data_IF_075866831502
#
_entry.id   IF_075866831502
#
_cell.length_a   1.000
_cell.length_b   1.000
_cell.length_c   1.000
_cell.angle_alpha   90.00
_cell.angle_beta   90.00
_cell.angle_gamma   90.00
#
_symmetry.space_group_name_H-M   'P 1'
#
loop_
_entity.id
_entity.type
_entity.pdbx_description
1 polymer ?
#
# COMPACT_ATOMS: atom_id res chain seq x y z
N UNK A 1 22.19 -5.75 -9.53
CA UNK A 1 21.15 -6.47 -9.05
C UNK A 1 20.80 -6.71 -7.22
N UNK A 2 21.79 -6.20 -6.46
CA UNK A 2 21.65 -5.99 -5.33
C UNK A 2 21.32 -4.89 -4.79
N UNK A 3 20.97 -3.90 -5.42
CA UNK A 3 20.91 -2.08 -4.90
C UNK A 3 19.66 -2.21 -4.90
N UNK A 4 18.92 -2.54 -5.79
CA UNK A 4 17.36 -2.95 -6.36
C UNK A 4 16.94 -3.60 -5.73
N UNK A 5 17.19 -4.79 -5.18
CA UNK A 5 17.03 -6.14 -3.84
C UNK A 5 17.04 -5.46 -2.55
N UNK A 6 17.81 -4.87 -1.94
CA UNK A 6 18.23 -4.18 -0.83
C UNK A 6 17.23 -2.82 -0.75
N UNK A 7 16.90 -2.38 -2.11
CA UNK A 7 16.03 -1.07 -1.57
C UNK A 7 14.05 -1.67 -1.45
N UNK A 8 14.30 -2.45 -2.25
CA UNK A 8 12.55 -3.16 -2.13
C UNK A 8 12.43 -3.58 -0.85
N UNK A 9 13.20 -4.47 -0.09
CA UNK A 9 14.18 -5.10 1.52
C UNK A 9 13.32 -3.64 2.01
N UNK A 10 14.60 -2.66 2.11
CA UNK A 10 14.21 -1.09 3.01
C UNK A 10 12.80 -0.54 2.68
N UNK A 11 11.78 -0.90 1.30
CA UNK A 11 10.41 -0.31 1.40
C UNK A 11 9.90 -1.28 2.16
N UNK A 12 9.80 -2.38 2.42
CA UNK A 12 8.64 -3.81 2.87
C UNK A 12 9.24 -3.34 4.13
N UNK A 13 10.35 -3.25 4.96
CA UNK A 13 11.09 -3.22 6.24
C UNK A 13 9.84 -1.70 7.10
N UNK A 14 10.70 -0.65 5.87
CA UNK A 14 9.88 0.80 6.51
C UNK A 14 8.46 0.69 6.68
N UNK A 15 7.11 -0.08 5.71
CA UNK A 15 6.24 0.03 5.07
C UNK A 15 5.51 -0.77 6.55
N UNK A 16 6.22 -1.67 7.09
CA UNK A 16 5.89 -3.41 7.62
C UNK A 16 5.99 -2.30 9.11
N UNK A 17 6.74 -1.38 9.54
CA UNK A 17 6.67 -0.64 10.48
C UNK A 17 6.13 0.35 11.18
N UNK A 18 5.94 0.98 9.40
CA UNK A 18 4.45 2.60 9.25
C UNK A 18 3.34 1.96 9.95
N UNK A 19 3.13 0.33 9.46
CA UNK A 19 1.84 -0.54 9.83
C UNK A 19 1.64 -0.52 11.16
N UNK A 20 2.74 -0.86 11.67
CA UNK A 20 2.79 -1.63 13.17
C UNK A 20 2.59 0.12 14.03
N UNK A 21 2.88 0.99 13.43
CA UNK A 21 2.94 2.47 14.33
C UNK A 21 1.21 2.83 14.01
N UNK A 22 1.11 2.59 12.79
CA UNK A 22 -0.47 2.98 12.64
C UNK A 22 -1.66 2.14 13.30
N UNK A 23 -1.01 0.96 13.96
CA UNK A 23 -1.67 -0.08 14.26
C UNK A 23 -2.38 0.04 15.74
N UNK A 24 -1.03 0.25 16.35
CA UNK A 24 -0.66 0.51 17.85
C UNK A 24 -1.09 2.06 18.05
N UNK A 25 -1.46 3.30 17.49
CA UNK A 25 -1.63 4.31 17.38
C UNK A 25 -3.39 4.71 17.26
N UNK A 26 -3.75 3.77 16.44
CA UNK A 26 -5.46 3.57 16.72
C UNK A 26 -6.11 2.35 16.80
N UNK A 27 -5.09 1.90 17.93
CA UNK A 27 -5.23 0.33 18.77
C UNK A 27 -6.17 -0.70 18.36
N UNK A 28 -5.48 -0.61 16.57
CA UNK A 28 -6.37 -1.51 16.28
C UNK A 28 -7.69 -1.54 15.48
N UNK A 29 -8.01 -0.30 15.57
CA UNK A 29 -9.64 -0.43 15.20
C UNK A 29 -9.87 0.14 13.55
N UNK A 30 -9.73 -1.18 12.99
CA UNK A 30 -9.93 -1.38 11.80
C UNK A 30 -10.99 -0.11 11.12
N UNK A 31 -12.05 0.38 11.89
CA UNK A 31 -13.12 0.85 11.70
C UNK A 31 -12.82 1.99 11.26
N UNK A 32 -11.80 2.58 12.31
CA UNK A 32 -11.81 4.20 12.55
C UNK A 32 -11.22 4.34 10.76
N UNK A 33 -12.12 6.31 10.93
CA UNK A 33 -11.44 6.54 9.77
C UNK A 33 -9.96 6.97 9.74
N UNK A 34 -9.31 7.47 10.39
CA UNK A 34 -7.51 7.71 10.35
C UNK A 34 -7.50 6.61 10.48
N UNK A 35 -7.37 5.48 11.27
CA UNK A 35 -6.95 3.86 10.62
C UNK A 35 -7.25 4.07 9.04
N UNK A 36 -8.06 3.63 8.61
CA UNK A 36 -8.34 3.15 7.48
C UNK A 36 -7.78 4.20 6.42
N UNK A 37 -7.38 5.68 6.67
CA UNK A 37 -6.99 6.65 5.81
C UNK A 37 -4.96 6.14 5.24
N UNK A 38 -4.27 6.04 6.64
CA UNK A 38 -3.34 5.85 6.99
C UNK A 38 -2.25 4.67 6.39
N UNK A 39 -3.39 3.66 6.87
CA UNK A 39 -3.02 2.30 5.97
C UNK A 39 -3.59 2.12 4.55
N UNK A 40 -4.16 2.90 3.86
CA UNK A 40 -4.69 3.17 2.45
C UNK A 40 -3.15 3.88 2.13
N UNK A 41 -2.69 4.88 2.60
CA UNK A 41 -1.74 5.78 2.20
C UNK A 41 -0.32 5.17 1.79
N UNK A 42 -0.15 4.32 3.17
CA UNK A 42 1.51 3.28 3.11
C UNK A 42 1.47 2.16 2.76
N UNK A 43 0.39 1.61 2.23
CA UNK A 43 -0.28 0.40 1.37
C UNK A 43 0.04 1.18 -0.39
N UNK A 44 -0.68 1.89 -0.89
CA UNK A 44 -0.43 2.63 -1.88
C UNK A 44 1.00 3.07 -2.28
N UNK A 45 1.75 4.14 -0.96
CA UNK A 45 3.03 4.29 -1.52
C UNK A 45 3.75 3.02 -1.26
N UNK A 46 4.17 2.10 -0.54
CA UNK A 46 4.62 0.77 -0.96
C UNK A 46 4.86 0.33 -2.18
N UNK A 47 3.56 0.15 -3.20
CA UNK A 47 2.91 -0.30 -4.05
C UNK A 47 3.81 0.38 -5.21
N UNK A 48 3.29 1.77 -5.07
CA UNK A 48 4.31 2.80 -6.37
C UNK A 48 5.81 2.45 -6.13
N UNK A 49 6.54 2.45 -4.40
CA UNK A 49 7.91 2.27 -4.07
C UNK A 49 8.68 1.22 -5.28
N UNK A 50 7.53 0.04 -4.64
CA UNK A 50 8.23 -1.26 -5.59
C UNK A 50 7.94 -1.18 -7.03
N UNK A 51 6.73 -0.72 -7.42
CA UNK A 51 6.54 -0.61 -9.06
C UNK A 51 8.13 0.32 -9.37
N UNK A 52 8.45 1.58 -9.05
CA UNK A 52 9.27 2.11 -9.67
C UNK A 52 10.66 1.45 -9.43
N UNK A 53 11.03 0.67 -8.40
CA UNK A 53 12.33 -0.10 -8.35
C UNK A 53 12.31 -1.37 -9.33
N UNK A 54 10.57 -2.35 -9.68
CA UNK A 54 10.55 -2.48 -10.50
C UNK A 54 11.28 -2.47 -12.04
N UNK A 55 10.65 -1.61 -12.13
CA UNK A 55 10.28 -0.24 -13.71
C UNK A 55 11.40 -0.50 -13.70
N UNK A 56 12.71 0.29 -12.60
CA UNK A 56 13.98 0.97 -12.93
C UNK A 56 15.25 -0.82 -13.02
N UNK A 57 14.56 -1.71 -12.31
CA UNK A 57 15.46 -2.89 -12.43
C UNK A 57 15.15 -3.42 -14.30
N UNK A 58 14.06 -3.26 -14.85
CA UNK A 58 13.75 -3.48 -16.19
C UNK A 58 14.48 -2.34 -17.12
N UNK A 59 14.12 -1.56 -17.12
CA UNK A 59 14.50 -0.42 -17.69
C UNK A 59 15.48 -0.79 -19.09
N UNK A 60 16.09 -1.88 -19.36
CA UNK A 60 16.69 -2.17 -20.77
C UNK A 60 15.44 -2.88 -21.74
N UNK A 61 14.78 -3.44 -20.96
CA UNK A 61 13.52 -3.64 -22.11
C UNK A 61 11.82 -3.01 -21.26
N UNK A 62 12.06 -2.00 -22.38
CA UNK A 62 10.79 -0.80 -22.56
C UNK A 62 9.31 -1.33 -22.41
N UNK A 63 9.16 -2.50 -23.34
CA UNK A 63 7.87 -2.78 -22.93
C UNK A 63 7.70 -3.61 -22.23
N UNK A 64 8.53 -4.35 -21.22
CA UNK A 64 8.29 -4.88 -19.75
C UNK A 64 8.24 -3.65 -18.72
N UNK A 65 9.03 -3.34 -18.69
CA UNK A 65 9.18 -1.35 -17.71
C UNK A 65 7.91 -0.93 -17.66
N UNK A 66 7.11 -0.40 -19.36
CA UNK A 66 6.10 -0.07 -19.60
C UNK A 66 4.87 -1.16 -19.10
N UNK A 67 4.38 -2.23 -18.78
CA UNK A 67 3.47 -3.09 -18.42
C UNK A 67 3.09 -3.36 -16.78
N UNK A 68 4.66 -3.16 -16.44
CA UNK A 68 4.64 -3.30 -14.80
C UNK A 68 4.21 -1.98 -13.92
N UNK A 69 4.61 -0.55 -15.33
CA UNK A 69 4.30 0.70 -14.54
C UNK A 69 2.81 1.01 -14.48
N UNK A 70 2.25 0.34 -15.60
CA UNK A 70 0.99 0.71 -15.69
C UNK A 70 -0.02 -0.61 -14.84
N UNK A 71 0.63 -1.77 -14.24
CA UNK A 71 0.21 -2.88 -13.72
C UNK A 71 0.30 -2.28 -12.50
N UNK A 72 1.40 -1.38 -12.36
CA UNK A 72 1.36 -1.35 -10.62
C UNK A 72 0.68 0.34 -9.88
N UNK A 73 0.37 0.80 -10.93
CA UNK A 73 -0.64 1.62 -11.05
C UNK A 73 -2.29 1.81 -10.94
N UNK A 74 -2.53 0.57 -11.43
CA UNK A 74 -3.95 -0.07 -11.81
C UNK A 74 -3.92 -0.72 -10.86
N UNK A 75 -2.47 -1.50 -9.78
CA UNK A 75 -3.00 -2.59 -8.56
C UNK A 75 -3.32 -1.40 -7.41
N UNK A 76 -2.49 0.05 -7.65
CA UNK A 76 -2.47 0.52 -6.59
C UNK A 76 -3.95 0.80 -6.39
N UNK A 77 -4.30 1.28 -7.61
CA UNK A 77 -6.01 1.52 -7.66
C UNK A 77 -6.90 0.84 -7.37
N UNK A 78 -6.83 -0.52 -6.89
CA UNK A 78 -7.78 -1.50 -7.12
C UNK A 78 -7.34 -2.03 -5.47
N UNK A 79 -6.37 -1.19 -4.74
CA UNK A 79 -5.68 -1.62 -3.28
C UNK A 79 -6.68 -0.49 -2.88
N UNK A 80 -7.01 1.18 -2.88
CA UNK A 80 -7.48 2.18 -2.84
C UNK A 80 -9.09 1.31 -2.70
N UNK A 81 -9.84 1.19 -3.88
CA UNK A 81 -10.92 1.09 -3.83
C UNK A 81 -11.16 -0.45 -3.04
N UNK A 82 -10.61 -1.36 -3.13
CA UNK A 82 -10.76 -2.51 -1.91
C UNK A 82 -11.06 -2.19 -0.71
N UNK A 83 -10.08 -1.04 -0.27
CA UNK A 83 -9.72 -0.45 1.19
C UNK A 83 -11.88 -0.07 1.40
N UNK A 84 -11.94 1.23 0.40
CA UNK A 84 -12.32 1.80 0.35
C UNK A 84 -14.01 0.90 0.98
N UNK A 85 -13.96 -0.07 0.06
CA UNK A 85 -15.36 -1.02 -0.42
C UNK A 85 -15.56 -1.90 1.00
N UNK A 86 -14.53 -1.99 1.73
CA UNK A 86 -14.08 -2.80 3.22
C UNK A 86 -14.93 -2.11 3.92
N UNK A 87 -13.98 -0.75 4.65
CA UNK A 87 -14.35 0.10 5.55
C UNK A 87 -16.24 0.89 5.40
N UNK A 88 -16.34 0.66 4.07
CA UNK A 88 -18.22 0.74 4.08
C UNK A 88 -18.68 -0.16 3.87
N UNK A 89 -18.19 -1.78 3.83
CA UNK A 89 -18.71 -2.41 4.25
C UNK A 89 -18.80 -2.98 6.17
N UNK A 90 -17.75 -2.57 6.39
CA UNK A 90 -18.13 -2.48 8.23
C UNK A 90 -18.24 -1.62 8.70
N UNK A 91 -18.84 -0.36 8.16
CA UNK A 91 -19.38 0.43 8.29
C UNK A 91 -20.92 0.41 8.59
N UNK A 92 -21.60 -0.80 7.34
CA UNK A 92 -22.82 -0.82 7.37
C UNK A 92 -22.99 -1.87 8.12
N UNK A 93 -22.14 -2.54 8.45
CA UNK A 93 -22.02 -3.43 9.26
C UNK A 93 -22.44 -3.41 10.86
N UNK A 94 -21.85 -2.08 10.94
CA UNK A 94 -22.52 -1.52 12.96
C UNK A 94 -21.53 -1.34 12.96
N UNK A 95 -20.11 -1.83 12.47
CA UNK A 95 -18.98 -1.65 13.02
C UNK A 95 -18.79 -0.33 13.10
N UNK A 96 -19.12 0.92 13.48
CA UNK A 96 -18.72 1.90 13.87
C UNK A 96 -18.17 1.85 14.93
N UNK A 97 -16.47 2.94 14.67
CA UNK A 97 -15.96 2.86 16.23
C UNK A 97 -16.20 4.31 17.29
N UNK A 98 -16.30 4.68 18.39
CA UNK A 98 -16.52 5.63 19.12
C UNK A 98 -15.67 6.58 19.47
N UNK A 99 -14.65 7.07 18.06
CA UNK A 99 -13.25 7.55 18.70
C UNK A 99 -13.49 8.15 16.90
#
# INVERSE_FOLDING_TARGET
MYATLIAAVAVMVVSSAALMVVGTAYKWQVASRGYGLWTRAIGVLTVLALTGITVWSRRADAVVAVFVGVGGILLAGAYVWLHMRLTDNLRKAGVESSL
#
